data_IF_230450068136
#
_entry.id   IF_230450068136
#
_cell.length_a   1.000
_cell.length_b   1.000
_cell.length_c   1.000
_cell.angle_alpha   90.00
_cell.angle_beta   90.00
_cell.angle_gamma   90.00
#
_symmetry.space_group_name_H-M   'P 1'
#
loop_
_entity.id
_entity.type
_entity.pdbx_description
1 polymer ?
#
# COMPACT_ATOMS: atom_id res chain seq x y z
N UNK A 1 -8.02 14.22 15.60
CA UNK A 1 -7.05 14.18 14.88
C UNK A 1 -6.28 15.41 14.43
N UNK A 2 -4.92 15.43 14.95
CA UNK A 2 -4.44 16.52 14.66
C UNK A 2 -3.52 16.44 13.54
N UNK A 3 -3.69 17.39 12.22
CA UNK A 3 -3.46 17.63 11.02
C UNK A 3 -1.31 18.46 11.12
N UNK A 4 -0.55 17.56 10.89
CA UNK A 4 0.54 17.81 11.52
C UNK A 4 1.14 18.63 9.63
N UNK A 5 1.66 19.44 9.46
CA UNK A 5 2.25 19.97 8.54
C UNK A 5 3.68 19.37 8.44
N UNK A 6 4.33 19.35 7.03
CA UNK A 6 5.88 18.87 6.77
C UNK A 6 6.16 19.67 5.61
N UNK A 7 6.88 20.69 6.34
CA UNK A 7 7.58 20.99 5.11
C UNK A 7 8.88 20.22 4.33
N UNK A 8 9.01 20.01 2.59
CA UNK A 8 9.88 18.87 2.02
C UNK A 8 10.02 20.53 1.28
N UNK A 9 11.65 19.65 1.17
CA UNK A 9 12.99 20.30 -0.02
C UNK A 9 12.96 19.43 -1.05
N UNK A 10 12.78 19.86 -2.41
CA UNK A 10 12.28 18.82 -3.90
C UNK A 10 13.88 19.67 -4.84
N UNK A 11 13.96 19.20 -5.22
CA UNK A 11 15.03 19.96 -6.38
C UNK A 11 14.15 20.19 -7.39
N UNK A 12 14.72 21.41 -8.31
CA UNK A 12 13.79 21.84 -9.30
C UNK A 12 13.23 21.48 -10.24
N UNK A 13 13.57 19.99 -10.74
CA UNK A 13 13.35 19.05 -11.79
C UNK A 13 12.03 18.50 -11.27
N UNK A 14 11.88 17.99 -9.90
CA UNK A 14 11.11 17.42 -9.13
C UNK A 14 9.70 18.07 -9.37
N UNK A 15 10.13 19.25 -8.41
CA UNK A 15 9.17 20.45 -8.50
C UNK A 15 8.23 20.73 -9.18
N UNK A 16 9.08 21.11 -10.65
CA UNK A 16 8.62 21.53 -11.71
C UNK A 16 7.65 20.68 -12.02
N UNK A 17 7.95 19.14 -11.95
CA UNK A 17 6.97 17.96 -12.42
C UNK A 17 5.97 17.91 -12.43
N UNK A 18 5.89 18.16 -10.48
CA UNK A 18 4.80 17.72 -9.85
C UNK A 18 4.01 18.77 -10.25
N UNK A 19 4.31 20.21 -10.43
CA UNK A 19 3.78 21.94 -10.85
C UNK A 19 2.64 21.22 -12.20
N UNK A 20 3.19 20.69 -13.02
CA UNK A 20 2.55 20.34 -13.87
C UNK A 20 1.73 19.19 -13.73
N UNK A 21 1.86 18.45 -13.12
CA UNK A 21 1.34 17.03 -12.78
C UNK A 21 0.07 17.66 -12.23
N UNK A 22 -0.37 18.74 -11.14
CA UNK A 22 -1.31 19.15 -10.07
C UNK A 22 -2.10 20.79 -11.02
N UNK A 23 -1.47 20.66 -12.12
CA UNK A 23 -2.16 21.30 -12.87
C UNK A 23 -2.72 20.47 -14.41
N UNK A 24 -2.38 19.68 -14.31
CA UNK A 24 -2.67 18.54 -15.77
C UNK A 24 -4.55 17.64 -14.91
N UNK A 25 -3.91 17.58 -13.69
CA UNK A 25 -5.09 17.05 -12.85
C UNK A 25 -6.02 17.89 -12.09
N UNK A 26 -6.01 19.24 -11.91
CA UNK A 26 -6.73 20.29 -11.81
C UNK A 26 -7.41 20.43 -10.21
N UNK A 27 -5.86 19.67 -9.65
CA UNK A 27 -5.48 19.49 -8.39
C UNK A 27 -4.46 20.68 -7.44
N UNK A 28 -4.52 20.56 -6.43
CA UNK A 28 -3.28 21.64 -5.77
C UNK A 28 -2.47 20.36 -5.28
N UNK A 29 -0.83 21.23 -5.57
CA UNK A 29 0.11 20.45 -5.25
C UNK A 29 0.44 19.85 -4.44
N UNK A 30 -0.16 20.31 -2.85
CA UNK A 30 0.12 19.74 -1.85
C UNK A 30 -0.90 18.64 -1.80
N UNK A 31 -2.10 18.46 -2.05
CA UNK A 31 -2.74 17.35 -2.38
C UNK A 31 -2.13 16.02 -3.20
N UNK A 32 -1.72 16.36 -4.34
CA UNK A 32 -0.78 15.74 -4.92
C UNK A 32 0.31 15.06 -4.85
N UNK A 33 0.89 15.94 -3.86
CA UNK A 33 2.08 15.62 -3.08
C UNK A 33 1.66 14.38 -1.74
N UNK A 34 0.34 14.66 -0.96
CA UNK A 34 -0.22 13.86 0.25
C UNK A 34 -0.54 12.72 -0.50
N UNK A 35 -1.08 12.59 -1.52
CA UNK A 35 -2.09 11.79 -2.26
C UNK A 35 -0.35 10.39 -2.89
N UNK A 36 0.43 11.31 -3.55
CA UNK A 36 1.84 10.30 -3.98
C UNK A 36 2.41 10.01 -2.67
N UNK A 37 2.92 10.41 -1.29
CA UNK A 37 3.16 10.28 -0.14
C UNK A 37 2.59 9.06 0.30
N UNK A 38 1.19 8.74 0.15
CA UNK A 38 0.40 7.82 0.86
C UNK A 38 0.51 6.50 -0.21
N UNK A 39 0.61 6.75 -1.76
CA UNK A 39 0.73 5.72 -2.78
C UNK A 39 2.19 4.85 -2.53
N UNK A 40 3.60 5.96 -2.24
CA UNK A 40 4.28 5.45 -2.08
C UNK A 40 4.62 4.32 -0.65
N UNK A 41 3.99 5.01 0.30
CA UNK A 41 3.80 4.37 1.56
C UNK A 41 3.06 2.53 1.18
N UNK A 42 1.57 2.79 0.33
CA UNK A 42 1.04 1.35 -0.01
C UNK A 42 1.87 0.44 -0.48
N UNK A 43 2.67 1.33 -1.39
CA UNK A 43 3.83 0.40 -2.25
C UNK A 43 4.74 -0.49 -0.90
N UNK A 44 5.25 0.30 -0.04
CA UNK A 44 6.15 -0.20 0.43
C UNK A 44 5.72 -1.34 1.68
N UNK A 45 4.03 -1.41 2.13
CA UNK A 45 3.06 -2.21 2.70
C UNK A 45 2.73 -3.41 2.06
N UNK A 46 2.94 -2.75 0.56
CA UNK A 46 2.73 -4.32 -0.07
C UNK A 46 3.55 -5.46 -0.04
N UNK A 47 4.74 -4.71 -0.51
CA UNK A 47 6.01 -5.11 -0.48
C UNK A 47 6.24 -5.78 0.73
N UNK A 48 5.79 -5.50 2.13
CA UNK A 48 6.08 -6.29 3.64
C UNK A 48 5.24 -7.46 3.53
N UNK A 49 3.86 -7.31 3.16
CA UNK A 49 2.70 -8.41 2.96
C UNK A 49 3.09 -9.29 1.86
N UNK A 50 3.82 -9.01 0.73
CA UNK A 50 4.52 -10.17 -0.06
C UNK A 50 5.60 -11.00 0.30
N UNK A 51 6.13 -10.69 1.41
CA UNK A 51 7.20 -11.52 1.91
C UNK A 51 6.42 -12.28 2.74
N UNK A 52 5.51 -11.78 3.55
CA UNK A 52 4.69 -12.56 4.52
C UNK A 52 3.99 -13.57 3.85
N UNK A 53 3.45 -13.20 3.05
CA UNK A 53 2.58 -14.74 1.73
C UNK A 53 3.73 -15.00 1.37
N UNK A 54 4.84 -14.93 0.85
CA UNK A 54 5.89 -15.98 0.22
C UNK A 54 6.06 -17.12 0.89
N UNK A 55 6.60 -16.51 2.25
CA UNK A 55 6.80 -16.86 3.41
C UNK A 55 5.96 -18.06 4.02
N UNK A 56 4.68 -17.88 3.73
CA UNK A 56 3.47 -18.99 4.11
C UNK A 56 3.74 -19.98 2.96
N UNK A 57 3.36 -19.49 1.64
CA UNK A 57 3.59 -20.08 0.35
C UNK A 57 5.02 -21.28 0.76
N UNK A 58 5.89 -20.88 0.55
CA UNK A 58 7.06 -22.08 0.71
C UNK A 58 6.84 -22.72 2.16
N UNK A 59 6.31 -22.76 3.28
CA UNK A 59 6.09 -23.60 4.45
C UNK A 59 5.22 -23.65 4.21
N UNK A 60 4.03 -23.96 3.46
CA UNK A 60 2.68 -24.14 3.21
C UNK A 60 2.76 -25.89 2.81
N UNK A 61 2.31 -26.86 3.59
CA UNK A 61 2.21 -28.49 3.74
C UNK A 61 0.70 -28.56 2.88
N UNK A 62 0.76 -29.20 1.97
CA UNK A 62 -0.43 -29.15 1.10
C UNK A 62 -1.19 -30.52 1.29
N UNK A 63 -0.92 -31.20 2.09
CA UNK A 63 -0.56 -32.70 2.19
C UNK A 63 -2.13 -32.60 3.87
N UNK A 64 -1.41 -31.71 4.57
CA UNK A 64 -1.73 -31.12 5.73
C UNK A 64 -2.95 -30.04 5.51
N UNK A 65 -3.15 -29.47 4.02
CA UNK A 65 -4.20 -28.45 4.24
C UNK A 65 -5.50 -29.07 4.70
N UNK A 66 -6.30 -27.61 5.19
CA UNK A 66 -8.24 -28.06 5.70
C UNK A 66 -8.64 -28.00 4.05
N UNK A 67 -9.69 -29.26 3.73
CA UNK A 67 -10.89 -28.68 3.12
C UNK A 67 -11.39 -27.98 3.08
N UNK A 68 -11.87 -26.80 2.28
CA UNK A 68 -13.04 -26.04 2.41
C UNK A 68 -14.39 -26.74 3.31
N UNK A 69 -14.57 -27.72 3.43
CA UNK A 69 -15.43 -28.26 4.02
C UNK A 69 -15.26 -28.32 5.86
N UNK A 70 -13.56 -28.66 6.03
CA UNK A 70 -13.53 -28.38 6.85
C UNK A 70 -13.23 -27.13 7.96
N UNK A 71 -13.01 -26.75 6.80
CA UNK A 71 -13.14 -25.06 7.43
C UNK A 71 -14.30 -24.21 7.54
N UNK A 72 -15.75 -24.54 6.42
CA UNK A 72 -16.71 -23.75 6.95
C UNK A 72 -17.96 -24.69 6.81
N UNK A 73 -17.60 -26.17 6.76
CA UNK A 73 -18.73 -26.93 7.56
C UNK A 73 -18.41 -27.39 8.85
N UNK A 74 -18.45 -26.73 10.04
CA UNK A 74 -18.42 -26.92 11.58
C UNK A 74 -20.06 -27.62 11.16
N UNK A 75 -20.29 -28.96 11.02
CA UNK A 75 -21.24 -29.46 12.04
C UNK A 75 -20.99 -29.20 13.31
N UNK A 76 -22.24 -28.65 13.79
CA UNK A 76 -22.74 -27.93 14.98
C UNK A 76 -22.07 -28.94 16.17
N UNK A 77 -21.06 -28.44 17.01
CA UNK A 77 -21.07 -28.80 18.35
C UNK A 77 -21.63 -27.96 19.10
#
# INVERSE_FOLDING_TARGET
MSNQRTLVLLEAPVRDLIKQMAKEKGVSISSLCRDLICEGLEILEDRYFEKIASKREDEFNWEKSLTHKEVWNKEKK
#
